data_IF_042053865161
#
_entry.id   IF_042053865161
#
_cell.length_a   1.000
_cell.length_b   1.000
_cell.length_c   1.000
_cell.angle_alpha   90.00
_cell.angle_beta   90.00
_cell.angle_gamma   90.00
#
_symmetry.space_group_name_H-M   'P 1'
#
loop_
_entity.id
_entity.type
_entity.pdbx_description
1 polymer ?
#
# COMPACT_ATOMS: atom_id res chain seq x y z
N UNK A 1 -15.04 -1.92 1.57
CA UNK A 1 -13.78 -1.87 2.24
C UNK A 1 -13.63 -0.63 2.60
N UNK A 2 -13.20 -0.07 3.99
CA UNK A 2 -12.29 1.80 3.92
C UNK A 2 -11.29 1.90 4.30
N UNK A 3 -10.06 3.02 4.71
CA UNK A 3 -9.25 2.67 5.26
C UNK A 3 -9.22 4.28 6.10
N UNK A 4 -9.07 4.11 7.61
CA UNK A 4 -9.40 5.01 8.49
C UNK A 4 -7.75 6.20 8.19
N UNK A 5 -8.22 7.57 8.11
CA UNK A 5 -7.61 8.58 7.87
C UNK A 5 -6.48 8.60 9.11
N UNK A 6 -5.32 8.80 8.26
CA UNK A 6 -4.16 8.79 9.13
C UNK A 6 -3.55 6.81 9.56
N UNK A 7 -4.33 6.36 8.61
CA UNK A 7 -4.07 4.52 9.25
C UNK A 7 -4.46 4.36 10.67
N UNK A 8 -4.72 5.33 11.80
CA UNK A 8 -5.37 5.15 13.10
C UNK A 8 -6.47 4.72 13.48
N UNK A 9 -6.55 3.62 14.04
CA UNK A 9 -8.01 3.17 14.19
C UNK A 9 -8.17 2.72 15.57
N UNK A 10 -9.47 2.72 15.92
CA UNK A 10 -9.85 2.45 17.66
C UNK A 10 -11.09 1.52 17.81
N UNK A 11 -10.85 0.55 18.44
CA UNK A 11 -11.86 -0.39 18.72
C UNK A 11 -12.83 0.15 18.35
N UNK A 12 -13.49 1.24 18.75
CA UNK A 12 -15.14 2.10 18.11
C UNK A 12 -15.00 2.00 17.14
N UNK A 13 -13.85 2.79 16.00
CA UNK A 13 -14.84 2.90 15.10
C UNK A 13 -14.07 1.99 13.94
N UNK A 14 -13.84 0.44 14.57
CA UNK A 14 -14.07 -0.87 13.93
C UNK A 14 -15.28 -1.21 14.21
N UNK A 15 -15.83 -1.50 15.09
CA UNK A 15 -16.85 -1.94 15.60
C UNK A 15 -18.20 -1.39 14.93
N UNK A 16 -17.89 0.29 14.68
CA UNK A 16 -18.61 0.75 14.22
C UNK A 16 -19.22 0.61 12.34
N UNK A 17 -17.53 0.74 11.68
CA UNK A 17 -17.49 0.35 10.84
C UNK A 17 -18.24 -1.07 10.10
N UNK A 18 -17.86 -2.16 10.96
CA UNK A 18 -18.36 -3.53 10.73
C UNK A 18 -19.63 -3.81 11.12
N UNK A 19 -20.38 -2.87 11.84
CA UNK A 19 -21.90 -3.02 12.30
C UNK A 19 -22.65 -1.95 10.82
N UNK A 20 -21.77 -1.10 10.35
CA UNK A 20 -22.23 -0.41 8.55
C UNK A 20 -21.81 -1.97 7.62
N UNK A 21 -21.09 -3.13 7.90
CA UNK A 21 -20.94 -3.82 6.48
C UNK A 21 -19.56 -3.62 5.97
N UNK A 22 -19.12 -2.32 6.75
CA UNK A 22 -17.19 -2.21 6.54
C UNK A 22 -16.18 -2.96 6.40
N UNK A 23 -15.52 -3.37 5.69
CA UNK A 23 -13.82 -4.23 6.26
C UNK A 23 -12.55 -2.98 6.00
N UNK A 24 -11.85 -2.76 7.40
CA UNK A 24 -11.24 -1.41 7.47
C UNK A 24 -9.59 -2.45 6.45
N UNK A 25 -9.36 -1.74 5.95
CA UNK A 25 -8.07 -2.13 5.02
C UNK A 25 -6.85 -1.19 5.44
N UNK A 26 -5.71 -1.97 5.90
CA UNK A 26 -4.56 -0.88 6.51
C UNK A 26 -3.41 -1.48 4.86
N UNK A 27 -2.45 -0.76 4.95
CA UNK A 27 -1.34 -1.26 4.02
C UNK A 27 -0.25 -2.76 4.86
N UNK A 28 0.67 -3.20 4.15
CA UNK A 28 1.44 -4.27 4.96
C UNK A 28 2.70 -3.44 5.17
N UNK A 29 3.22 -3.38 5.96
CA UNK A 29 4.99 -2.82 6.32
C UNK A 29 5.75 -2.26 4.99
N UNK A 30 5.93 -3.61 4.16
CA UNK A 30 6.77 -3.69 3.26
C UNK A 30 5.90 -2.99 1.96
N UNK A 31 4.16 -2.45 2.40
CA UNK A 31 3.79 -1.35 1.38
C UNK A 31 3.41 -0.57 1.44
N UNK A 32 4.30 0.03 2.53
CA UNK A 32 4.36 1.58 3.00
C UNK A 32 5.83 2.20 1.73
N UNK A 33 5.10 3.02 0.91
CA UNK A 33 5.89 3.35 -0.25
C UNK A 33 7.17 4.28 0.31
N UNK A 34 6.66 5.28 1.34
CA UNK A 34 7.26 5.95 1.86
C UNK A 34 6.99 7.12 1.00
N UNK A 35 6.20 7.40 0.64
CA UNK A 35 6.08 9.10 -0.45
C UNK A 35 5.50 9.86 0.44
N UNK A 36 5.32 10.05 1.64
CA UNK A 36 5.27 11.01 2.59
C UNK A 36 6.33 11.59 3.46
N UNK A 37 7.25 10.81 3.16
CA UNK A 37 8.57 10.74 3.74
C UNK A 37 9.30 12.38 3.53
N UNK A 38 10.14 13.16 4.01
CA UNK A 38 10.79 14.00 3.31
C UNK A 38 11.81 13.71 2.73
N UNK A 39 11.74 14.75 0.91
CA UNK A 39 12.73 14.61 -0.20
C UNK A 39 13.80 14.65 -0.22
N UNK A 40 14.80 15.26 0.79
CA UNK A 40 15.96 15.74 1.39
C UNK A 40 16.56 14.33 1.83
N UNK A 41 15.62 13.51 2.91
CA UNK A 41 16.41 12.62 3.00
C UNK A 41 15.56 11.11 2.31
N UNK A 42 15.29 11.17 1.70
CA UNK A 42 14.33 9.80 1.46
C UNK A 42 13.48 9.84 0.04
N UNK A 43 14.84 10.37 -1.05
CA UNK A 43 14.50 10.22 -2.28
C UNK A 43 13.88 9.71 -3.29
N UNK A 44 12.86 10.12 -3.94
CA UNK A 44 11.96 8.72 -4.80
C UNK A 44 12.95 7.57 -5.30
N UNK A 45 14.21 7.66 -6.03
CA UNK A 45 15.31 6.43 -5.79
C UNK A 45 15.47 5.59 -5.10
N UNK A 46 15.43 5.95 -3.80
CA UNK A 46 15.92 5.24 -2.98
C UNK A 46 14.77 4.29 -2.36
N UNK A 47 13.43 5.57 -2.49
CA UNK A 47 12.28 4.84 -2.45
C UNK A 47 12.03 3.57 -3.13
N UNK A 48 11.86 3.83 -4.16
CA UNK A 48 11.63 3.01 -5.44
C UNK A 48 12.44 2.07 -5.04
N UNK A 49 13.65 1.82 -5.30
CA UNK A 49 14.69 0.45 -5.02
C UNK A 49 14.48 -0.20 -3.28
N UNK A 50 14.16 0.13 -2.33
CA UNK A 50 13.60 -0.27 -1.65
C UNK A 50 12.21 -0.90 -1.31
N UNK A 51 11.10 -0.57 -2.19
CA UNK A 51 10.03 -1.07 -2.51
C UNK A 51 10.03 -2.24 -3.65
N UNK A 52 11.27 -2.49 -4.69
CA UNK A 52 11.41 -3.32 -5.20
C UNK A 52 12.05 -4.46 -4.53
N UNK A 53 12.64 -4.39 -3.53
CA UNK A 53 13.44 -5.30 -2.68
C UNK A 53 12.74 -5.79 -2.05
N UNK A 54 11.72 -4.90 -1.22
CA UNK A 54 11.08 -5.11 0.01
C UNK A 54 9.66 -6.02 -0.22
N UNK A 55 9.01 -5.32 -1.22
CA UNK A 55 7.66 -6.19 -1.34
C UNK A 55 7.79 -7.33 -1.50
N UNK A 56 6.57 -8.05 -1.20
CA UNK A 56 6.23 -9.79 -1.24
C UNK A 56 5.08 -10.01 -1.69
N UNK A 57 4.68 -11.41 -2.25
CA UNK A 57 3.10 -11.70 -2.07
C UNK A 57 2.37 -11.55 -1.34
N UNK A 58 0.85 -10.64 -1.55
CA UNK A 58 0.30 -10.43 -0.52
C UNK A 58 0.49 -9.23 0.16
N UNK A 59 1.14 -8.43 -0.03
CA UNK A 59 1.20 -7.26 0.55
C UNK A 59 0.46 -5.65 -0.22
N UNK A 60 -0.21 -5.39 0.79
CA UNK A 60 -1.05 -4.20 0.32
C UNK A 60 -0.36 -3.13 0.27
N UNK A 61 -0.09 -2.32 -1.03
CA UNK A 61 1.08 -1.09 -1.01
C UNK A 61 -0.30 0.01 -0.46
N UNK A 62 0.22 1.02 -0.30
CA UNK A 62 -0.27 2.34 -0.12
C UNK A 62 0.77 3.87 -0.52
N UNK A 63 0.00 4.63 -1.29
CA UNK A 63 0.45 5.59 -1.67
C UNK A 63 -0.62 6.98 -1.76
N UNK A 64 0.37 8.05 -2.07
CA UNK A 64 -0.91 8.87 -2.17
C UNK A 64 -0.36 9.56 -3.78
N UNK A 65 -1.18 10.57 -4.06
CA UNK A 65 -1.21 11.03 -5.63
C UNK A 65 -0.53 12.27 -5.37
N UNK A 66 -0.09 12.92 -4.29
CA UNK A 66 0.76 13.88 -3.95
C UNK A 66 0.79 14.54 -2.46
N UNK A 67 1.90 14.97 -2.30
CA UNK A 67 2.33 15.13 -0.83
C UNK A 67 2.39 16.59 -0.83
N UNK A 68 2.34 17.36 -0.33
CA UNK A 68 2.33 18.67 -0.34
C UNK A 68 3.53 19.50 0.34
N UNK A 69 4.15 18.71 1.02
CA UNK A 69 5.28 18.98 2.23
C UNK A 69 6.53 18.01 1.20
N UNK A 70 6.22 17.45 0.11
CA UNK A 70 7.68 16.38 -0.70
C UNK A 70 7.54 17.81 -2.07
N UNK A 71 9.15 17.92 -1.96
CA UNK A 71 9.48 18.69 -3.38
C UNK A 71 9.77 17.70 -4.91
N UNK A 72 9.82 16.46 -4.51
CA UNK A 72 9.87 15.89 -5.61
C UNK A 72 8.57 14.65 -5.01
N UNK A 73 7.14 14.83 -5.89
CA UNK A 73 6.11 13.89 -5.61
C UNK A 73 6.07 12.70 -6.10
N UNK A 74 5.96 11.66 -5.29
CA UNK A 74 6.24 10.12 -6.10
C UNK A 74 5.48 9.74 -7.31
N UNK A 75 3.92 10.08 -7.49
CA UNK A 75 3.42 9.75 -8.71
C UNK A 75 4.01 9.11 -9.82
N UNK A 76 5.39 9.83 -10.64
CA UNK A 76 5.98 9.41 -11.42
C UNK A 76 7.05 8.01 -11.36
N UNK A 77 7.20 8.09 -9.65
CA UNK A 77 7.63 6.49 -9.97
C UNK A 77 6.38 5.12 -10.05
N UNK A 78 5.14 5.72 -9.67
CA UNK A 78 4.50 4.23 -9.79
C UNK A 78 4.60 3.47 -11.07
N UNK A 79 4.62 4.03 -12.11
CA UNK A 79 5.08 3.37 -13.47
C UNK A 79 6.37 2.69 -13.32
N UNK A 80 7.71 2.69 -13.03
CA UNK A 80 8.96 1.79 -12.55
C UNK A 80 8.58 0.92 -11.80
N UNK A 81 7.47 1.36 -10.76
CA UNK A 81 7.59 0.06 -9.53
C UNK A 81 6.37 -0.54 -9.84
N UNK A 82 5.24 -0.36 -10.76
CA UNK A 82 4.77 -1.19 -11.22
C UNK A 82 5.37 -2.11 -12.37
N UNK A 83 6.07 -1.45 -13.00
CA UNK A 83 7.18 -2.13 -14.05
C UNK A 83 7.99 -3.58 -13.67
N UNK A 84 9.17 -2.77 -12.77
CA UNK A 84 9.44 -3.73 -11.85
C UNK A 84 9.39 -4.81 -10.97
N UNK A 85 8.17 -4.65 -10.54
CA UNK A 85 7.35 -5.27 -9.39
C UNK A 85 6.62 -7.15 -10.84
N UNK A 86 6.21 -6.11 -11.75
CA UNK A 86 5.84 -7.27 -12.70
C UNK A 86 7.01 -7.48 -13.22
N UNK A 87 8.00 -7.08 -13.42
CA UNK A 87 9.39 -8.12 -14.00
C UNK A 87 9.60 -9.29 -12.78
N UNK A 88 9.30 -8.87 -11.86
CA UNK A 88 9.92 -9.85 -10.60
C UNK A 88 8.77 -10.79 -10.51
N UNK A 89 7.73 -10.97 -11.53
CA UNK A 89 6.75 -12.09 -11.53
C UNK A 89 5.47 -11.43 -10.69
N UNK A 90 5.34 -10.21 -10.15
CA UNK A 90 4.26 -10.58 -9.30
C UNK A 90 2.67 -9.47 -10.23
N UNK A 91 1.74 -10.16 -9.66
CA UNK A 91 0.68 -9.43 -10.15
C UNK A 91 -0.09 -8.62 -9.58
N UNK A 92 -1.28 -7.44 -10.02
CA UNK A 92 -2.21 -6.70 -9.00
C UNK A 92 -3.44 -7.33 -8.99
N UNK A 93 -3.69 -6.84 -8.16
CA UNK A 93 -5.42 -7.39 -7.66
C UNK A 93 -6.05 -6.97 -6.83
N UNK A 94 -7.30 -6.31 -7.18
CA UNK A 94 -8.22 -5.67 -6.46
C UNK A 94 -8.38 -6.58 -4.59
N UNK A 95 -8.36 -5.67 -3.74
CA UNK A 95 -8.74 -6.13 -2.61
C UNK A 95 -9.24 -6.75 -1.88
N UNK A 96 -11.01 -6.96 -2.75
CA UNK A 96 -11.67 -7.90 -2.23
C UNK A 96 -11.62 -9.32 -2.83
N UNK A 97 -10.91 -9.21 -4.00
CA UNK A 97 -10.45 -10.77 -4.60
C UNK A 97 -9.06 -11.03 -4.23
N UNK A 98 -7.90 -10.55 -3.56
CA UNK A 98 -6.83 -10.69 -2.86
C UNK A 98 -7.39 -11.37 -1.67
N UNK A 99 -8.26 -10.90 -0.88
CA UNK A 99 -9.26 -11.35 0.72
C UNK A 99 -9.61 -13.01 0.16
N UNK A 100 -10.23 -13.59 -0.81
CA UNK A 100 -11.27 -14.78 -1.78
C UNK A 100 -10.02 -15.57 -2.03
N UNK A 101 -9.01 -15.43 -2.74
CA UNK A 101 -7.87 -16.17 -3.04
C UNK A 101 -7.07 -16.54 -1.81
N UNK A 102 -6.78 -16.18 -0.73
CA UNK A 102 -6.48 -16.62 0.27
C UNK A 102 -7.42 -17.87 1.14
N UNK A 103 -8.73 -16.96 0.92
CA UNK A 103 -9.21 -18.95 1.59
C UNK A 103 -9.29 -19.49 0.95
N UNK A 104 -8.64 -20.10 -0.41
CA UNK A 104 -8.56 -20.96 -1.32
C UNK A 104 -7.29 -21.94 -1.09
N UNK A 105 -6.11 -20.82 -0.45
CA UNK A 105 -5.22 -21.66 -0.89
C UNK A 105 -4.86 -22.18 0.94
N UNK A 106 -5.74 -22.28 2.19
CA UNK A 106 -5.59 -23.36 3.26
C UNK A 106 -6.86 -24.19 3.29
N UNK A 107 -6.91 -24.63 2.09
CA UNK A 107 -7.41 -26.40 2.31
C UNK A 107 -6.20 -27.43 1.84
#
# INVERSE_FOLDING_TARGET
IWRAPGGITTAETLRAAKACGYTHIHWSPAGFLGDELPSDRYPNRMLLDQALRSIRSGDILMAHLGIWSRSDPYAPMLDPLIAGLKASGFCFELLPQASLSRGRLAR
#
